data_IF_456050647549
#
_entry.id   IF_456050647549
#
_cell.length_a   1.000
_cell.length_b   1.000
_cell.length_c   1.000
_cell.angle_alpha   90.00
_cell.angle_beta   90.00
_cell.angle_gamma   90.00
#
_symmetry.space_group_name_H-M   'P 1'
#
loop_
_entity.id
_entity.type
_entity.pdbx_description
1 polymer ?
#
# COMPACT_ATOMS: atom_id res chain seq x y z
N UNK A 1 -17.07 14.40 -5.16
CA UNK A 1 -16.23 14.33 -6.33
C UNK A 1 -15.52 13.18 -6.02
N UNK A 2 -15.66 12.11 -6.56
CA UNK A 2 -15.02 10.88 -6.68
C UNK A 2 -14.48 10.68 -7.51
N UNK A 3 -12.53 10.38 -7.92
CA UNK A 3 -11.59 10.14 -8.66
C UNK A 3 -11.02 8.53 -8.19
N UNK A 4 -11.09 7.71 -9.32
CA UNK A 4 -10.52 6.79 -9.43
C UNK A 4 -9.37 6.00 -9.94
N UNK A 5 -8.11 5.23 -9.66
CA UNK A 5 -6.91 5.24 -10.32
C UNK A 5 -7.00 3.52 -10.40
N UNK A 6 -5.86 3.35 -11.61
CA UNK A 6 -6.30 1.77 -11.81
C UNK A 6 -4.61 1.99 -11.83
N UNK A 7 -3.86 0.71 -11.29
CA UNK A 7 -2.32 0.78 -11.69
C UNK A 7 -2.41 -0.93 -12.03
N UNK A 8 -1.40 -1.32 -12.79
CA UNK A 8 -0.79 -2.83 -12.91
C UNK A 8 0.65 -2.80 -12.96
N UNK A 9 1.17 -3.89 -11.92
CA UNK A 9 2.59 -3.83 -12.42
C UNK A 9 2.96 -5.23 -12.08
N UNK A 10 3.53 -6.17 -12.59
CA UNK A 10 4.76 -7.40 -12.61
C UNK A 10 5.56 -7.29 -11.74
N UNK A 11 5.97 -7.96 -10.89
CA UNK A 11 7.27 -8.06 -10.50
C UNK A 11 7.93 -9.44 -11.11
N UNK A 12 9.17 -9.53 -11.08
CA UNK A 12 10.02 -10.67 -11.77
C UNK A 12 10.44 -11.54 -10.69
N UNK A 13 9.29 -11.84 -9.63
CA UNK A 13 9.18 -12.40 -8.51
C UNK A 13 8.56 -13.68 -8.09
N UNK A 14 8.81 -14.90 -7.39
CA UNK A 14 6.99 -15.67 -6.92
C UNK A 14 6.72 -15.12 -6.26
N UNK A 15 5.79 -15.60 -5.83
CA UNK A 15 4.25 -14.86 -5.17
C UNK A 15 4.94 -14.70 -4.06
N UNK A 16 5.24 -15.66 -3.42
CA UNK A 16 5.82 -16.06 -1.48
C UNK A 16 6.74 -15.05 -1.44
N UNK A 17 7.57 -14.42 -2.21
CA UNK A 17 9.05 -13.38 -2.03
C UNK A 17 8.28 -11.93 -1.94
N UNK A 18 7.39 -11.76 -3.27
CA UNK A 18 6.75 -10.57 -3.43
C UNK A 18 6.01 -10.58 -2.02
N UNK A 19 5.15 -11.01 -1.64
CA UNK A 19 4.64 -11.36 -0.49
C UNK A 19 5.01 -11.16 0.56
N UNK A 20 6.02 -11.17 0.83
CA UNK A 20 6.87 -11.19 2.08
C UNK A 20 7.86 -9.92 1.91
N UNK A 21 8.08 -9.39 0.93
CA UNK A 21 8.38 -7.79 0.76
C UNK A 21 7.34 -7.16 0.94
N UNK A 22 6.20 -7.15 0.47
CA UNK A 22 5.00 -6.60 0.93
C UNK A 22 4.33 -6.39 2.36
N UNK A 23 5.27 -7.34 3.62
CA UNK A 23 5.02 -7.04 4.80
C UNK A 23 6.21 -6.38 5.23
N UNK A 24 7.29 -6.44 4.62
CA UNK A 24 8.42 -5.66 5.14
C UNK A 24 8.68 -4.30 4.49
N UNK A 25 7.83 -3.89 3.75
CA UNK A 25 8.42 -2.83 2.93
C UNK A 25 7.93 -1.04 3.66
N UNK A 26 6.90 -1.57 4.80
CA UNK A 26 7.26 -0.36 5.91
C UNK A 26 7.35 -0.35 6.97
N UNK A 27 7.97 -1.19 7.54
CA UNK A 27 8.84 -2.26 9.18
C UNK A 27 10.41 -1.92 8.82
N UNK A 28 10.90 -2.27 7.71
CA UNK A 28 12.01 -2.16 8.28
C UNK A 28 12.88 -0.91 7.74
N UNK A 29 13.94 -0.48 8.87
CA UNK A 29 14.29 0.98 8.74
C UNK A 29 14.84 1.50 8.26
N UNK A 30 15.68 0.70 6.69
CA UNK A 30 16.55 0.97 5.83
C UNK A 30 15.69 1.25 4.39
N UNK A 31 13.99 1.78 4.48
CA UNK A 31 13.02 1.64 3.55
C UNK A 31 12.74 3.14 4.07
N UNK A 32 13.17 3.71 5.23
CA UNK A 32 12.53 5.01 6.07
C UNK A 32 12.93 6.19 4.81
N UNK A 33 14.51 5.91 4.21
CA UNK A 33 15.16 7.03 3.67
C UNK A 33 14.27 7.16 1.97
N UNK A 34 13.73 5.97 1.72
CA UNK A 34 12.80 5.88 0.25
C UNK A 34 11.57 6.52 0.45
N UNK A 35 10.62 5.58 1.44
CA UNK A 35 9.68 6.45 1.85
C UNK A 35 9.74 6.99 3.26
N UNK A 36 9.86 8.63 2.93
CA UNK A 36 9.75 9.25 4.27
C UNK A 36 8.74 9.32 4.70
N UNK A 37 7.31 9.36 3.81
CA UNK A 37 5.91 10.15 4.26
C UNK A 37 5.16 8.96 4.94
N UNK A 38 6.06 7.48 5.43
CA UNK A 38 5.89 6.28 5.94
C UNK A 38 6.61 6.78 7.40
N UNK A 39 5.30 7.19 8.04
CA UNK A 39 6.17 7.99 9.72
C UNK A 39 6.41 6.20 10.61
N UNK A 40 5.20 5.47 10.83
CA UNK A 40 4.98 4.54 11.34
C UNK A 40 4.14 3.58 10.75
N UNK A 41 4.44 2.09 11.18
CA UNK A 41 3.87 0.81 10.92
C UNK A 41 3.85 -0.15 11.83
N UNK A 42 2.14 -0.05 11.87
CA UNK A 42 2.26 -0.77 13.59
C UNK A 42 1.24 -2.11 13.28
N UNK A 43 1.33 -3.64 13.66
CA UNK A 43 0.57 -4.32 13.73
C UNK A 43 -0.23 -4.34 14.81
N UNK A 44 -1.92 -4.07 14.48
CA UNK A 44 -2.78 -3.94 15.56
C UNK A 44 -3.42 -5.44 15.68
N UNK A 45 -3.56 -6.32 14.72
CA UNK A 45 -4.41 -7.43 15.06
C UNK A 45 -3.53 -8.49 14.10
N UNK A 46 -3.50 -9.91 14.31
CA UNK A 46 -3.35 -10.85 13.51
C UNK A 46 -4.08 -11.95 13.64
N UNK A 47 -4.76 -12.87 12.70
CA UNK A 47 -5.61 -13.83 13.15
C UNK A 47 -5.26 -14.99 12.07
N UNK A 48 -4.92 -16.43 12.09
CA UNK A 48 -4.87 -17.14 11.26
C UNK A 48 -6.64 -17.81 11.36
N UNK A 49 -7.15 -17.87 10.13
CA UNK A 49 -8.59 -18.83 10.06
C UNK A 49 -8.20 -20.22 10.02
N UNK A 50 -8.28 -21.02 10.84
CA UNK A 50 -7.52 -22.57 10.79
C UNK A 50 -8.32 -23.63 9.85
N UNK A 51 -10.08 -22.95 9.55
CA UNK A 51 -10.68 -23.40 8.84
C UNK A 51 -10.63 -23.36 7.06
N UNK A 52 -10.64 -21.98 7.16
CA UNK A 52 -10.05 -21.46 5.53
C UNK A 52 -8.32 -21.67 5.18
N UNK A 53 -7.70 -21.45 6.06
CA UNK A 53 -6.24 -21.25 6.53
C UNK A 53 -5.53 -19.90 5.68
N UNK A 54 -6.74 -18.70 6.02
CA UNK A 54 -6.04 -17.27 5.73
C UNK A 54 -5.85 -17.38 6.37
N UNK A 55 -4.51 -15.96 6.81
CA UNK A 55 -4.48 -14.96 7.57
C UNK A 55 -5.04 -13.75 7.59
N UNK A 56 -5.84 -13.27 8.47
CA UNK A 56 -6.22 -11.53 8.07
C UNK A 56 -5.35 -11.25 9.55
N UNK A 57 -4.61 -9.78 8.74
CA UNK A 57 -3.79 -8.66 9.44
C UNK A 57 -4.67 -7.65 9.43
N UNK A 58 -4.35 -6.63 10.32
CA UNK A 58 -4.71 -5.23 10.38
C UNK A 58 -3.54 -4.50 11.02
N UNK A 59 -3.13 -3.57 9.87
CA UNK A 59 -2.00 -2.64 10.76
C UNK A 59 -2.59 -0.98 10.69
N UNK A 60 -2.48 -0.59 11.93
CA UNK A 60 -1.81 1.21 11.65
C UNK A 60 -0.83 1.90 10.70
N UNK A 61 -0.90 2.50 10.27
CA UNK A 61 -0.21 3.15 9.30
C UNK A 61 0.08 5.23 9.83
N UNK A 62 1.09 5.60 10.18
CA UNK A 62 0.95 6.85 9.89
C UNK A 62 1.70 7.42 9.11
N UNK A 63 1.25 8.57 8.03
CA UNK A 63 1.53 8.84 6.85
C UNK A 63 1.64 10.47 6.88
N UNK A 64 2.73 10.89 6.09
CA UNK A 64 2.73 12.55 6.15
C UNK A 64 1.99 12.96 5.00
N UNK A 65 1.05 13.67 5.08
CA UNK A 65 0.19 14.22 4.40
C UNK A 65 0.85 14.94 3.23
N UNK A 66 0.45 15.77 2.09
CA UNK A 66 1.16 16.57 1.40
C UNK A 66 1.09 17.97 1.96
N UNK A 67 1.69 19.29 1.79
CA UNK A 67 1.85 20.32 2.40
C UNK A 67 0.23 21.18 1.99
N UNK A 68 -0.29 20.84 0.77
CA UNK A 68 -1.35 21.53 0.63
C UNK A 68 -2.73 21.04 1.49
N UNK A 69 -2.60 19.89 1.96
CA UNK A 69 -3.50 19.50 3.14
C UNK A 69 -3.07 19.77 4.23
N UNK A 70 -2.28 19.87 4.26
CA UNK A 70 -1.78 20.86 5.83
C UNK A 70 -2.44 22.58 5.65
N UNK A 71 -2.29 23.17 4.48
CA UNK A 71 -2.34 24.21 4.65
C UNK A 71 -3.98 24.49 4.57
N UNK A 72 -4.89 23.58 3.91
CA UNK A 72 -6.28 23.51 4.12
C UNK A 72 -6.83 23.22 5.35
N UNK A 73 -6.49 21.83 5.77
CA UNK A 73 -7.02 21.34 7.02
C UNK A 73 -6.45 21.49 8.27
N UNK A 74 -5.30 22.17 8.48
CA UNK A 74 -4.07 22.22 8.92
C UNK A 74 -3.49 21.27 9.91
N UNK A 75 -3.86 19.93 9.11
CA UNK A 75 -3.15 18.89 9.74
C UNK A 75 -2.08 18.43 8.44
N UNK A 76 -0.81 17.59 8.85
CA UNK A 76 0.14 17.14 8.30
C UNK A 76 0.43 15.64 8.49
N UNK A 77 -0.47 15.18 9.17
CA UNK A 77 -0.38 13.77 9.60
C UNK A 77 -1.65 13.11 9.61
N UNK A 78 -1.66 11.84 8.69
CA UNK A 78 -2.54 11.02 8.80
C UNK A 78 -2.58 9.70 8.91
N UNK A 79 -3.86 9.20 9.83
CA UNK A 79 -3.31 7.81 10.20
C UNK A 79 -4.41 7.21 9.13
N UNK A 80 -3.85 5.79 8.73
CA UNK A 80 -4.62 5.02 8.15
C UNK A 80 -4.52 3.39 8.59
N UNK A 81 -5.69 2.75 8.46
CA UNK A 81 -5.80 1.18 8.96
C UNK A 81 -5.55 0.60 7.28
N UNK A 82 -4.46 -0.43 7.56
CA UNK A 82 -4.78 -1.41 6.66
C UNK A 82 -5.20 -2.41 6.73
N UNK A 83 -5.77 -2.92 5.91
CA UNK A 83 -6.34 -4.51 6.03
C UNK A 83 -6.20 -5.90 5.16
N UNK A 84 -5.66 -6.44 5.56
CA UNK A 84 -4.81 -7.64 4.64
C UNK A 84 -5.24 -9.24 4.81
N UNK A 85 -5.83 -9.90 4.15
CA UNK A 85 -5.76 -11.07 3.51
C UNK A 85 -5.19 -11.66 3.03
N UNK A 86 -4.23 -12.80 3.15
CA UNK A 86 -3.76 -13.47 3.10
C UNK A 86 -4.03 -15.23 2.68
N UNK A 87 -4.24 -15.70 1.38
CA UNK A 87 -4.82 -17.41 0.72
C UNK A 87 -3.63 -17.63 0.38
N UNK A 88 -3.24 -18.82 1.49
CA UNK A 88 -1.86 -19.54 0.63
C UNK A 88 -2.27 -20.37 -0.03
N UNK A 89 -2.95 -20.69 -0.21
CA UNK A 89 -3.70 -22.11 -1.15
C UNK A 89 -4.06 -21.38 -2.42
N UNK A 90 -4.39 -20.43 -2.21
CA UNK A 90 -4.81 -19.39 -3.79
C UNK A 90 -3.91 -18.82 -4.24
N UNK A 91 -2.41 -18.89 -3.65
CA UNK A 91 -1.42 -18.02 -3.65
C UNK A 91 -2.20 -16.41 -4.00
N UNK A 92 -2.38 -16.17 -3.27
CA UNK A 92 -3.83 -14.73 -3.33
C UNK A 92 -3.28 -13.68 -2.08
N UNK A 93 -2.52 -12.50 -2.18
CA UNK A 93 -2.52 -11.79 -1.08
C UNK A 93 -3.47 -10.40 -1.13
N UNK A 94 -4.71 -9.88 -0.26
CA UNK A 94 -5.31 -8.67 -0.85
C UNK A 94 -4.99 -7.62 0.51
N UNK A 95 -5.20 -6.16 -0.01
CA UNK A 95 -4.70 -5.42 0.58
C UNK A 95 -5.97 -4.18 0.51
N UNK A 96 -5.78 -3.94 2.01
CA UNK A 96 -7.37 -2.52 1.70
C UNK A 96 -6.52 -1.32 2.90
N UNK A 97 -6.07 -0.38 2.17
CA UNK A 97 -5.69 0.56 2.73
C UNK A 97 -6.62 2.17 3.47
N UNK A 98 -7.20 2.12 4.21
CA UNK A 98 -8.65 3.50 3.93
C UNK A 98 -7.46 4.23 5.38
N UNK A 99 -7.69 5.96 5.02
CA UNK A 99 -7.43 6.92 5.86
C UNK A 99 -8.58 6.81 7.17
N UNK A 100 -8.40 7.04 8.13
CA UNK A 100 -9.45 7.37 9.39
C UNK A 100 -9.31 8.75 9.76
N UNK A 101 -8.42 9.22 9.65
CA UNK A 101 -8.31 10.46 10.42
C UNK A 101 -8.62 11.62 8.74
N UNK A 102 -8.61 12.71 8.92
CA UNK A 102 -9.29 13.60 8.22
C UNK A 102 -10.46 12.90 7.20
N UNK A 103 -11.52 11.86 7.57
CA UNK A 103 -12.28 11.64 6.88
C UNK A 103 -13.22 12.57 6.12
N UNK A 104 -13.52 13.13 7.30
CA UNK A 104 -14.46 14.23 6.88
C UNK A 104 -14.30 14.98 5.89
N UNK A 105 -12.96 15.64 5.47
CA UNK A 105 -12.64 16.17 4.24
C UNK A 105 -12.02 15.32 2.78
N UNK A 106 -11.20 14.21 3.19
CA UNK A 106 -10.65 13.55 2.08
C UNK A 106 -10.87 11.78 2.45
N UNK A 107 -11.21 11.31 1.96
CA UNK A 107 -11.76 9.72 1.84
C UNK A 107 -10.38 9.26 0.99
N UNK A 108 -9.81 8.77 1.22
CA UNK A 108 -8.96 7.66 0.28
C UNK A 108 -8.72 6.23 0.56
N UNK A 109 -9.63 5.38 -0.60
CA UNK A 109 -9.25 3.66 -0.33
C UNK A 109 -8.22 3.67 -1.49
N UNK A 110 -7.05 2.57 -1.17
CA UNK A 110 -6.32 1.62 -2.05
C UNK A 110 -6.85 0.48 -1.80
N UNK A 111 -6.95 -0.06 -2.96
CA UNK A 111 -7.37 -1.55 -2.91
C UNK A 111 -5.90 -2.34 -3.63
N UNK A 112 -5.04 -3.35 -3.14
CA UNK A 112 -3.87 -3.72 -3.64
C UNK A 112 -4.46 -5.14 -3.80
N UNK A 113 -3.67 -6.03 -4.96
CA UNK A 113 -4.09 -7.40 -4.75
C UNK A 113 -2.91 -8.06 -6.02
N UNK A 114 -1.84 -9.36 -4.68
CA UNK A 114 -0.97 -9.83 -5.46
C UNK A 114 -1.71 -11.30 -5.69
N UNK A 115 -1.61 -11.32 -7.00
CA UNK A 115 -1.50 -13.11 -7.55
C UNK A 115 -0.52 -12.91 -8.70
N UNK A 116 0.05 -14.96 -8.40
CA UNK A 116 0.94 -15.66 -9.65
C UNK A 116 0.61 -14.92 -11.41
N UNK A 117 1.41 -14.60 -11.86
CA UNK A 117 1.20 -14.28 -13.15
C UNK A 117 0.57 -15.44 -14.00
N UNK A 118 -0.32 -15.03 -14.62
CA UNK A 118 -0.87 -16.19 -15.61
C UNK A 118 0.26 -17.23 -16.23
N UNK A 119 0.70 -16.13 -16.94
CA UNK A 119 2.05 -16.74 -17.96
C UNK A 119 2.69 -16.90 -17.37
N UNK A 120 3.53 -16.63 -15.92
CA UNK A 120 4.34 -17.73 -15.50
C UNK A 120 4.29 -17.69 -13.83
N UNK A 121 3.34 -18.48 -13.68
CA UNK A 121 2.86 -18.78 -11.88
C UNK A 121 3.56 -19.03 -10.91
N UNK A 122 4.96 -19.43 -11.21
CA UNK A 122 5.93 -19.96 -10.48
C UNK A 122 6.85 -18.95 -10.07
N UNK A 123 6.96 -18.02 -11.59
CA UNK A 123 8.30 -17.05 -11.17
C UNK A 123 8.10 -15.62 -11.35
N UNK A 124 6.74 -15.51 -11.70
CA UNK A 124 6.66 -13.75 -11.64
C UNK A 124 4.85 -13.25 -10.57
N UNK A 125 4.73 -12.37 -10.41
CA UNK A 125 3.17 -11.81 -9.64
C UNK A 125 2.91 -10.52 -10.01
N UNK A 126 1.82 -11.04 -10.35
CA UNK A 126 0.91 -9.41 -11.11
C UNK A 126 0.15 -8.81 -9.47
N UNK A 127 0.55 -7.51 -9.42
CA UNK A 127 -0.11 -6.60 -8.70
C UNK A 127 -1.16 -5.52 -9.33
N UNK A 128 -2.11 -5.55 -8.98
CA UNK A 128 -3.21 -4.92 -9.12
C UNK A 128 -3.75 -4.11 -8.21
N UNK A 129 -3.46 -2.45 -8.69
CA UNK A 129 -3.70 -1.42 -7.33
C UNK A 129 -5.44 -0.72 -7.94
N UNK A 130 -6.27 -0.37 -7.24
CA UNK A 130 -7.08 1.03 -7.56
C UNK A 130 -7.58 1.54 -6.24
N UNK A 131 -7.08 2.83 -6.72
CA UNK A 131 -7.35 4.20 -5.48
C UNK A 131 -8.31 4.90 -6.04
N UNK A 132 -9.19 4.95 -4.90
CA UNK A 132 -10.29 6.17 -4.69
C UNK A 132 -10.32 7.01 -3.97
N UNK A 133 -10.37 8.37 -4.47
CA UNK A 133 -10.24 9.51 -3.27
C UNK A 133 -11.70 10.16 -3.81
N UNK A 134 -12.01 10.61 -3.04
CA UNK A 134 -13.31 11.42 -2.33
C UNK A 134 -12.99 12.36 -1.61
N UNK A 135 -13.63 13.50 -2.08
CA UNK A 135 -13.59 14.85 -1.45
C UNK A 135 -14.79 15.10 -0.61
N UNK A 136 -14.87 15.29 -0.01
CA UNK A 136 -16.22 15.99 0.96
C UNK A 136 -16.65 17.42 0.67
N UNK A 137 -17.87 17.89 0.10
CA UNK A 137 -18.18 19.01 -0.30
C UNK A 137 -17.99 19.44 0.96
N UNK A 138 -17.52 20.80 0.91
CA UNK A 138 -17.27 21.74 2.11
C UNK A 138 -16.85 23.00 1.45
N UNK A 139 -17.43 24.35 1.71
CA UNK A 139 -17.77 25.74 1.37
C UNK A 139 -16.93 26.31 0.79
N UNK A 140 -15.43 26.11 1.97
CA UNK A 140 -14.02 26.43 1.76
C UNK A 140 -13.14 25.80 0.88
N UNK A 141 -13.43 24.36 0.27
CA UNK A 141 -13.02 23.09 -0.24
C UNK A 141 -13.45 23.47 -1.88
N UNK A 142 -14.80 24.07 -2.08
CA UNK A 142 -15.60 23.50 -3.74
C UNK A 142 -14.52 24.69 -4.70
N UNK A 143 -13.58 25.39 -4.40
CA UNK A 143 -12.86 26.37 -5.24
C UNK A 143 -11.65 25.55 -5.50
N UNK A 144 -11.02 24.48 -4.36
CA UNK A 144 -9.86 24.06 -4.57
C UNK A 144 -10.03 22.53 -4.37
N UNK A 145 -10.95 21.83 -4.47
CA UNK A 145 -11.28 20.20 -4.34
C UNK A 145 -10.48 19.85 -5.63
N UNK A 146 -10.63 20.17 -6.35
CA UNK A 146 -10.17 19.38 -8.21
C UNK A 146 -8.80 19.29 -7.71
N UNK A 147 -7.65 20.58 -7.40
CA UNK A 147 -6.54 21.14 -7.57
C UNK A 147 -6.00 20.15 -6.14
N UNK A 148 -6.64 20.04 -4.85
CA UNK A 148 -6.35 19.11 -4.05
C UNK A 148 -6.43 17.30 -4.52
N UNK A 149 -7.29 16.93 -5.06
CA UNK A 149 -7.73 15.71 -5.47
C UNK A 149 -5.80 15.43 -6.38
N UNK A 150 -6.05 16.46 -7.59
CA UNK A 150 -5.11 16.00 -8.21
C UNK A 150 -3.65 15.93 -7.93
N UNK A 151 -3.40 16.59 -6.56
CA UNK A 151 -2.13 16.76 -6.13
C UNK A 151 -1.99 15.38 -5.52
N UNK A 152 -3.49 15.30 -4.73
CA UNK A 152 -3.38 13.93 -3.89
C UNK A 152 -2.81 12.34 -4.94
N UNK A 153 -3.89 12.77 -5.50
CA UNK A 153 -3.56 11.77 -6.80
C UNK A 153 -1.79 11.75 -7.18
N UNK A 154 -1.16 12.94 -7.87
CA UNK A 154 -0.16 12.75 -7.78
C UNK A 154 0.52 12.07 -7.23
N UNK A 155 0.47 12.81 -6.25
CA UNK A 155 1.38 12.21 -5.04
C UNK A 155 1.52 10.60 -4.05
N UNK A 156 -0.04 10.15 -4.36
CA UNK A 156 -0.36 8.50 -4.44
C UNK A 156 0.35 8.02 -5.49
N UNK A 157 0.46 8.66 -6.91
CA UNK A 157 1.44 7.39 -8.00
C UNK A 157 2.85 8.00 -7.76
N UNK A 158 3.45 8.85 -7.59
CA UNK A 158 4.78 8.51 -7.03
C UNK A 158 5.38 7.86 -6.19
N UNK A 159 4.26 7.67 -4.67
CA UNK A 159 4.86 7.15 -4.03
C UNK A 159 4.90 5.85 -3.81
N UNK A 160 3.52 4.98 -5.33
CA UNK A 160 3.34 4.08 -5.60
C UNK A 160 4.89 3.52 -6.16
N UNK A 161 5.26 4.27 -6.78
CA UNK A 161 6.60 4.13 -7.69
C UNK A 161 7.21 3.55 -7.01
N UNK A 162 7.76 4.57 -5.74
CA UNK A 162 8.67 4.14 -4.74
C UNK A 162 8.39 2.84 -3.99
N UNK A 163 7.54 2.93 -3.50
CA UNK A 163 7.12 2.15 -3.09
C UNK A 163 6.83 0.72 -3.80
N UNK A 164 7.07 0.56 -5.31
CA UNK A 164 7.60 -0.68 -6.04
C UNK A 164 9.36 -0.86 -6.40
N UNK A 165 10.09 0.26 -5.99
CA UNK A 165 11.24 0.08 -5.90
C UNK A 165 11.96 -0.26 -4.56
N UNK A 166 11.40 -0.04 -3.52
CA UNK A 166 11.97 -0.89 -2.46
C UNK A 166 11.32 -2.18 -2.34
N UNK A 167 10.43 -2.55 -3.11
CA UNK A 167 9.22 -4.32 -3.11
C UNK A 167 10.22 -4.79 -3.93
N UNK A 168 11.19 -4.31 -5.05
CA UNK A 168 12.21 -4.96 -6.26
C UNK A 168 12.97 -4.87 -5.02
N UNK A 169 13.82 -4.26 -4.38
CA UNK A 169 14.92 -4.59 -3.38
C UNK A 169 14.98 -5.05 -2.41
N UNK A 170 13.83 -5.84 -1.93
CA UNK A 170 13.74 -6.31 -0.89
C UNK A 170 13.46 -7.59 -1.60
N UNK A 171 12.73 -8.28 -2.79
CA UNK A 171 12.96 -9.25 -3.16
C UNK A 171 14.34 -9.58 -3.92
N UNK A 172 15.30 -8.48 -4.36
CA UNK A 172 16.49 -9.03 -4.32
C UNK A 172 17.50 -9.76 -3.44
N UNK A 173 16.96 -9.26 -2.32
CA UNK A 173 17.61 -8.95 -0.64
C UNK A 173 17.31 -10.99 -0.68
N UNK A 174 16.24 -10.77 -0.46
CA UNK A 174 15.30 -12.12 -0.16
C UNK A 174 16.21 -13.44 -1.16
N UNK A 175 16.14 -13.16 -2.67
CA UNK A 175 16.69 -14.18 -3.54
C UNK A 175 18.02 -14.33 -2.96
N UNK A 176 19.25 -13.29 -2.81
CA UNK A 176 20.29 -13.28 -2.85
C UNK A 176 20.59 -14.15 -1.22
N UNK A 177 19.85 -14.13 -0.24
CA UNK A 177 19.65 -14.72 1.21
C UNK A 177 19.04 -16.19 0.77
N UNK A 178 18.70 -16.75 0.03
CA UNK A 178 18.00 -17.84 -0.10
C UNK A 178 18.57 -18.77 -0.84
N UNK A 179 19.32 -18.18 -1.58
CA UNK A 179 20.39 -18.67 -2.24
C UNK A 179 21.66 -19.28 -1.56
N UNK A 180 22.53 -18.35 -0.64
CA UNK A 180 23.36 -18.57 0.32
C UNK A 180 23.38 -19.29 1.45
N UNK A 181 21.96 -20.08 1.47
CA UNK A 181 21.76 -21.09 2.62
C UNK A 181 21.36 -22.24 2.04
N UNK A 182 21.38 -22.54 0.58
CA UNK A 182 21.66 -23.76 -0.67
C UNK A 182 22.95 -24.12 -0.79
N UNK A 183 24.07 -23.56 -0.58
CA UNK A 183 24.95 -23.93 -0.44
C UNK A 183 25.64 -24.74 1.00
#
# INVERSE_FOLDING_TARGET
MVKSYKQEHVYNHPWERVTSASWRKFTDAENKRVLPHILDCNTLNTSLDSSSGKLYATRAITVRCPWLVRRIIGEDICHCVESTIVDAKLRSMQICYRNISMEKFIEVEEKTRYDPHPDNPNGWTVCRQETRIRIKPLSALASMAEKVEQRCADRFLQNSAKSRDVMERICKYLEAESSSFSL
#
